data_IF_086868951712
#
_entry.id   IF_086868951712
#
_cell.length_a   1.000
_cell.length_b   1.000
_cell.length_c   1.000
_cell.angle_alpha   90.00
_cell.angle_beta   90.00
_cell.angle_gamma   90.00
#
_symmetry.space_group_name_H-M   'P 1'
#
loop_
_entity.id
_entity.type
_entity.pdbx_description
1 polymer ?
#
# COMPACT_ATOMS: atom_id res chain seq x y z
N UNK A 1 -34.67 -18.47 -11.01
CA UNK A 1 -33.76 -18.54 -10.19
C UNK A 1 -32.41 -18.22 -10.43
N UNK A 2 -31.42 -17.39 -10.29
CA UNK A 2 -30.51 -17.23 -10.83
C UNK A 2 -29.84 -18.56 -10.55
N UNK A 3 -28.87 -18.38 -11.84
CA UNK A 3 -27.53 -19.36 -11.85
C UNK A 3 -27.17 -19.48 -10.87
N UNK A 4 -26.18 -20.39 -9.67
CA UNK A 4 -25.51 -20.58 -9.14
C UNK A 4 -23.75 -20.16 -9.33
N UNK A 5 -23.32 -18.97 -9.01
CA UNK A 5 -21.87 -18.66 -9.85
C UNK A 5 -21.04 -19.61 -8.57
N UNK A 6 -19.99 -20.15 -9.03
CA UNK A 6 -18.89 -20.60 -8.31
C UNK A 6 -17.81 -19.79 -7.78
N UNK A 7 -17.35 -19.64 -6.53
CA UNK A 7 -16.05 -18.96 -5.86
C UNK A 7 -14.91 -19.28 -6.94
N UNK A 8 -14.66 -18.66 -7.19
CA UNK A 8 -12.80 -19.17 -7.66
C UNK A 8 -11.92 -18.98 -6.76
N UNK A 9 -11.18 -20.40 -6.95
CA UNK A 9 -10.29 -20.54 -5.92
C UNK A 9 -9.11 -18.85 -5.57
N UNK A 10 -8.85 -19.12 -4.39
CA UNK A 10 -8.77 -17.45 -3.67
C UNK A 10 -7.61 -17.48 -4.08
N UNK A 11 -7.09 -17.00 -5.45
CA UNK A 11 -5.86 -15.84 -5.12
C UNK A 11 -5.13 -15.42 -4.04
N UNK A 12 -3.80 -15.33 -3.65
CA UNK A 12 -2.87 -14.72 -2.92
C UNK A 12 -3.56 -13.30 -2.36
N UNK A 13 -4.03 -12.94 -1.63
CA UNK A 13 -4.45 -11.37 -1.35
C UNK A 13 -3.61 -10.67 -0.52
N UNK A 14 -3.80 -9.41 -0.43
CA UNK A 14 -2.46 -8.28 -0.02
C UNK A 14 -3.32 -7.29 1.63
N UNK A 15 -4.32 -8.18 2.27
CA UNK A 15 -4.70 -7.27 3.10
C UNK A 15 -5.64 -6.21 2.53
N UNK A 16 -6.36 -4.91 3.15
CA UNK A 16 -7.04 -3.85 2.73
C UNK A 16 -6.61 -3.87 1.65
N UNK A 17 -8.00 -3.24 0.58
CA UNK A 17 -8.62 -2.96 -0.57
C UNK A 17 -8.06 -4.06 -1.75
N UNK A 18 -7.75 -5.39 -1.17
CA UNK A 18 -6.92 -6.83 -2.06
C UNK A 18 -7.90 -7.15 -2.82
N UNK A 19 -9.15 -7.39 -2.38
CA UNK A 19 -10.61 -7.37 -3.05
C UNK A 19 -11.29 -6.65 -3.77
N UNK A 20 -10.71 -5.20 -3.74
CA UNK A 20 -11.14 -4.51 -5.13
C UNK A 20 -10.34 -4.47 -6.14
N UNK A 21 -10.59 -4.04 -7.24
CA UNK A 21 -10.00 -3.45 -8.57
C UNK A 21 -9.30 -2.88 -8.09
N UNK A 22 -7.99 -3.22 -8.98
CA UNK A 22 -6.96 -1.80 -8.92
C UNK A 22 -6.84 -0.85 -8.53
N UNK A 23 -5.53 -0.57 -7.97
CA UNK A 23 -5.71 1.14 -7.13
C UNK A 23 -5.83 1.77 -8.46
N UNK A 24 -6.47 3.32 -9.12
CA UNK A 24 -6.24 3.57 -10.22
C UNK A 24 -5.40 4.61 -9.21
N UNK A 25 -4.62 5.90 -9.90
CA UNK A 25 -4.18 7.12 -9.25
C UNK A 25 -4.67 8.46 -8.69
N UNK A 26 -6.10 8.16 -9.09
CA UNK A 26 -7.31 9.10 -8.61
C UNK A 26 -7.68 8.33 -6.87
N UNK A 27 -7.49 7.13 -7.02
CA UNK A 27 -7.67 6.37 -5.73
C UNK A 27 -6.96 6.38 -4.99
N UNK A 28 -5.60 6.60 -5.20
CA UNK A 28 -4.11 6.17 -4.74
C UNK A 28 -4.34 7.96 -4.05
N UNK A 29 -4.22 8.85 -4.99
CA UNK A 29 -4.16 10.56 -4.41
C UNK A 29 -5.24 10.49 -3.62
N UNK A 30 -6.27 9.92 -3.48
CA UNK A 30 -7.70 10.39 -2.16
C UNK A 30 -6.68 9.26 -1.10
N UNK A 31 -6.53 8.33 -1.23
CA UNK A 31 -5.83 7.74 0.12
C UNK A 31 -5.09 8.24 0.98
N UNK A 32 -3.98 8.92 -0.10
CA UNK A 32 -2.73 9.35 0.25
C UNK A 32 -3.65 11.25 1.10
N UNK A 33 -4.49 11.94 0.41
CA UNK A 33 -5.34 13.00 0.99
C UNK A 33 -5.58 12.55 2.71
N UNK A 34 -6.30 11.49 2.47
CA UNK A 34 -7.21 11.20 3.66
C UNK A 34 -6.33 10.88 4.80
N UNK A 35 -5.00 10.16 4.70
CA UNK A 35 -3.77 9.79 5.40
C UNK A 35 -3.41 11.10 6.00
N UNK A 36 -3.07 12.20 5.51
CA UNK A 36 -2.72 13.12 5.68
C UNK A 36 -3.29 14.63 6.78
N UNK A 37 -4.88 14.12 5.87
CA UNK A 37 -5.55 15.03 7.45
C UNK A 37 -6.03 14.06 8.37
N UNK A 38 -5.71 12.90 8.71
CA UNK A 38 -5.64 12.38 9.69
C UNK A 38 -4.22 12.77 10.57
N UNK A 39 -3.60 13.30 9.98
CA UNK A 39 -2.12 13.70 10.50
C UNK A 39 -1.07 12.62 11.10
N UNK A 40 -1.60 11.62 10.06
CA UNK A 40 -0.52 10.37 9.83
C UNK A 40 0.42 10.48 9.88
N UNK A 41 1.54 9.65 9.53
CA UNK A 41 3.02 9.96 8.91
C UNK A 41 3.31 8.99 7.87
N UNK A 42 3.39 9.04 6.56
CA UNK A 42 3.20 8.18 5.54
C UNK A 42 4.76 7.74 5.67
N UNK A 43 4.62 5.86 5.06
CA UNK A 43 5.85 5.25 5.18
C UNK A 43 5.74 4.57 4.31
N UNK A 44 6.92 3.99 3.45
CA UNK A 44 6.49 2.93 2.37
C UNK A 44 7.67 1.42 2.50
N UNK A 45 7.15 0.58 2.34
CA UNK A 45 7.83 -0.43 2.27
C UNK A 45 7.22 -1.47 1.27
N UNK A 46 8.63 -2.04 1.44
CA UNK A 46 8.82 -2.96 0.06
C UNK A 46 9.33 -4.67 0.50
N UNK A 47 8.80 -5.87 -0.25
CA UNK A 47 9.33 -7.01 0.34
C UNK A 47 8.82 -7.86 -1.32
N UNK A 48 9.59 -9.23 -1.38
CA UNK A 48 9.51 -9.86 -2.47
C UNK A 48 8.21 -10.99 -2.28
N UNK A 49 7.56 -10.99 -3.24
CA UNK A 49 5.86 -12.02 -2.98
C UNK A 49 5.95 -13.12 -2.00
N UNK A 50 7.58 -13.77 -1.95
CA UNK A 50 7.18 -15.29 -1.26
C UNK A 50 7.31 -14.63 0.49
N UNK A 51 7.98 -13.69 0.44
CA UNK A 51 8.09 -12.59 2.06
C UNK A 51 6.60 -11.96 2.06
N UNK A 52 5.72 -11.68 1.64
CA UNK A 52 4.40 -11.05 1.51
C UNK A 52 3.78 -11.35 3.19
N UNK A 53 3.96 -12.49 3.63
CA UNK A 53 2.95 -12.58 5.07
C UNK A 53 4.02 -12.41 6.39
N UNK A 54 5.62 -12.05 5.75
CA UNK A 54 6.28 -11.48 7.01
C UNK A 54 5.68 -10.23 7.63
N UNK A 55 5.56 -10.21 8.65
CA UNK A 55 4.92 -9.01 9.85
C UNK A 55 6.03 -7.79 9.65
N UNK A 56 7.53 -8.03 9.15
CA UNK A 56 8.21 -7.29 8.77
C UNK A 56 8.77 -6.94 7.22
N UNK A 57 8.50 -5.95 6.56
CA UNK A 57 9.15 -5.84 5.36
C UNK A 57 10.03 -4.68 5.15
N UNK A 58 10.91 -4.58 4.14
CA UNK A 58 12.10 -3.21 4.04
C UNK A 58 11.53 -1.90 3.75
N UNK A 59 11.91 -1.43 4.96
CA UNK A 59 11.34 0.02 5.33
C UNK A 59 12.34 0.86 3.92
N UNK A 60 11.60 1.69 3.16
CA UNK A 60 11.81 2.45 1.91
C UNK A 60 12.52 3.76 2.70
N UNK A 61 13.57 4.26 3.16
CA UNK A 61 13.95 5.24 3.77
C UNK A 61 13.71 5.42 5.16
N UNK A 62 12.53 6.66 5.23
CA UNK A 62 12.47 6.88 6.71
C UNK A 62 11.02 7.18 6.62
N UNK A 63 10.06 7.04 7.19
CA UNK A 63 8.91 7.39 7.67
C UNK A 63 8.74 9.15 7.57
N UNK A 64 7.66 9.42 6.64
CA UNK A 64 7.79 10.92 5.85
C UNK A 64 7.66 12.02 6.81
N UNK A 65 7.85 12.19 7.88
CA UNK A 65 7.37 12.78 9.24
C UNK A 65 7.29 14.40 8.91
N UNK A 66 6.06 14.83 8.93
CA UNK A 66 5.30 15.89 8.50
C UNK A 66 5.04 15.98 7.20
N UNK A 67 5.34 15.29 6.67
CA UNK A 67 5.17 15.95 4.98
C UNK A 67 3.44 15.10 4.81
N UNK A 68 3.09 16.90 3.92
CA UNK A 68 2.14 17.23 3.30
C UNK A 68 1.68 17.02 1.96
N UNK A 69 2.85 16.99 1.27
CA UNK A 69 2.80 16.65 -0.55
C UNK A 69 2.41 15.60 -1.22
N UNK A 70 1.60 15.04 -1.39
CA UNK A 70 0.82 14.22 -1.91
C UNK A 70 1.91 13.90 -3.33
N UNK A 71 1.89 14.45 -4.01
CA UNK A 71 3.09 14.56 -5.04
C UNK A 71 4.49 14.04 -4.31
N UNK A 72 5.01 14.61 -3.40
CA UNK A 72 6.31 14.11 -2.98
C UNK A 72 6.07 12.13 -2.45
N UNK A 73 4.83 12.18 -2.04
CA UNK A 73 4.13 10.52 -1.20
C UNK A 73 4.07 9.76 -2.56
N UNK A 74 3.89 10.38 -3.79
CA UNK A 74 4.21 9.52 -4.89
C UNK A 74 5.05 9.24 -5.18
N UNK A 75 5.35 10.43 -5.66
CA UNK A 75 7.26 10.16 -6.09
C UNK A 75 8.31 9.50 -5.66
N UNK A 76 8.09 9.28 -4.02
CA UNK A 76 8.52 8.06 -3.04
C UNK A 76 8.31 6.54 -3.89
N UNK A 77 6.87 6.45 -3.77
CA UNK A 77 5.95 5.34 -4.01
C UNK A 77 7.11 4.77 -5.35
N UNK A 78 6.59 5.31 -6.63
CA UNK A 78 7.48 5.50 -7.50
C UNK A 78 8.72 4.99 -7.71
N UNK A 79 9.43 6.12 -6.81
CA UNK A 79 10.93 5.63 -6.59
C UNK A 79 11.11 4.78 -6.31
N UNK A 80 10.62 4.37 -5.32
CA UNK A 80 10.98 2.66 -4.67
C UNK A 80 10.45 1.45 -5.46
N UNK A 81 9.12 1.63 -6.29
CA UNK A 81 8.85 0.44 -7.24
C UNK A 81 9.64 0.35 -7.90
N UNK A 82 10.29 1.72 -8.66
CA UNK A 82 11.23 1.28 -9.54
C UNK A 82 12.72 0.47 -9.49
N UNK A 83 13.44 0.87 -8.02
CA UNK A 83 14.50 0.93 -7.30
C UNK A 83 14.20 -0.98 -7.01
N UNK A 84 13.19 -1.00 -7.23
CA UNK A 84 13.06 -2.79 -6.23
C UNK A 84 11.74 -3.76 -7.30
N UNK A 85 12.42 -3.48 -8.75
CA UNK A 85 11.62 -4.45 -9.67
C UNK A 85 11.13 -5.58 -9.36
N UNK A 86 9.93 -6.09 -8.91
CA UNK A 86 9.56 -7.66 -8.66
C UNK A 86 8.68 -7.40 -7.05
N UNK A 87 9.13 -6.30 -6.38
CA UNK A 87 8.79 -6.17 -5.05
C UNK A 87 7.32 -6.15 -4.81
N UNK A 88 6.42 -6.44 -4.03
CA UNK A 88 5.14 -5.89 -3.38
C UNK A 88 5.93 -4.70 -2.98
N UNK A 89 4.98 -3.30 -2.99
CA UNK A 89 5.41 -1.95 -2.54
C UNK A 89 3.87 -1.64 -1.74
N UNK A 90 3.68 -1.07 -0.27
CA UNK A 90 2.40 -0.68 -0.05
C UNK A 90 3.07 0.85 0.79
N UNK A 91 1.69 1.42 0.89
CA UNK A 91 1.73 2.74 1.67
C UNK A 91 1.26 2.40 3.39
N UNK A 92 2.00 3.02 4.05
CA UNK A 92 1.33 2.96 5.76
C UNK A 92 1.18 4.15 6.13
N UNK A 93 -0.04 4.18 6.61
CA UNK A 93 0.02 5.73 7.58
C UNK A 93 0.22 5.49 9.28
N UNK A 94 1.36 5.87 9.76
CA UNK A 94 1.40 6.12 11.16
C UNK A 94 1.00 6.83 12.03
N UNK A 95 -0.39 6.70 12.88
CA UNK A 95 -0.88 6.99 13.64
C UNK A 95 0.27 7.44 15.44
N UNK A 96 0.63 8.17 15.48
CA UNK A 96 1.56 8.35 17.01
C UNK A 96 0.41 8.37 18.01
N UNK A 97 -0.51 8.23 18.33
CA UNK A 97 -1.00 9.28 19.38
C UNK A 97 -1.51 7.13 19.26
N UNK A 98 -2.31 6.49 18.77
CA UNK A 98 -3.01 5.04 18.81
C UNK A 98 -1.32 4.60 18.77
N UNK A 99 -0.15 4.64 18.68
CA UNK A 99 0.91 3.58 18.40
C UNK A 99 0.30 2.33 17.51
N UNK A 100 -0.50 2.86 16.40
CA UNK A 100 -0.91 1.94 15.52
C UNK A 100 -0.16 2.62 14.07
N UNK A 101 -0.69 1.56 12.67
CA UNK A 101 -1.06 1.71 11.35
C UNK A 101 -2.39 1.77 11.51
N UNK A 102 -2.61 3.12 11.13
CA UNK A 102 -3.84 4.02 10.74
C UNK A 102 -4.48 3.63 9.43
N UNK A 103 -3.58 3.23 8.80
CA UNK A 103 -3.75 2.66 7.01
C UNK A 103 -2.79 1.84 6.77
N UNK A 104 -2.82 0.54 6.09
CA UNK A 104 -1.53 -0.17 5.35
C UNK A 104 -2.31 -0.81 4.03
N UNK A 105 -2.24 -0.56 2.72
CA UNK A 105 -2.33 -1.62 1.55
C UNK A 105 -1.40 -1.44 0.40
N UNK A 106 -1.25 -2.41 -0.39
CA UNK A 106 -0.02 -2.47 -1.35
C UNK A 106 -0.67 -1.73 -2.80
N UNK A 107 0.15 -0.90 -2.78
CA UNK A 107 0.22 -0.06 -3.96
C UNK A 107 0.86 -0.65 -5.26
N UNK A 108 1.14 -1.11 -5.16
CA UNK A 108 2.13 -2.16 -6.53
C UNK A 108 2.36 -3.29 -6.29
N UNK A 109 1.67 -4.42 -6.77
CA UNK A 109 2.06 -5.46 -6.73
C UNK A 109 3.60 -6.18 -7.86
N UNK A 110 3.97 -7.11 -7.20
CA UNK A 110 4.85 -7.99 -7.75
C UNK A 110 3.94 -8.56 -9.39
N UNK A 111 4.66 -8.70 -10.48
CA UNK A 111 4.13 -9.51 -11.62
C UNK A 111 3.19 -8.67 -12.61
N UNK A 112 3.32 -7.33 -12.30
CA UNK A 112 2.25 -5.70 -13.16
C UNK A 112 1.22 -6.45 -13.21
N UNK A 113 -0.01 -6.44 -11.78
CA UNK A 113 -1.06 -6.24 -11.93
C UNK A 113 -1.19 -4.61 -10.83
#
# INVERSE_FOLDING_TARGET
>A
MSEAVAYKSAERRGETFSYLPPMTQDRLRRNIAYLIAQNWNPAIEHTEPEKSMSSFWYLWKLPMFGERSIERILGELEACHRTNPGHHVRLIGYDNYSQSQGTAFIVYRAGGR
#
